data_IF_616108933373
#
_entry.id   IF_616108933373
#
_cell.length_a   1.000
_cell.length_b   1.000
_cell.length_c   1.000
_cell.angle_alpha   90.00
_cell.angle_beta   90.00
_cell.angle_gamma   90.00
#
_symmetry.space_group_name_H-M   'P 1'
#
loop_
_entity.id
_entity.type
_entity.pdbx_description
1 polymer ?
#
# COMPACT_ATOMS: atom_id res chain seq x y z
N UNK A 1 3.59 17.07 8.49
CA UNK A 1 2.51 16.94 9.13
C UNK A 1 2.03 18.98 8.73
N UNK A 2 1.04 18.98 8.49
CA UNK A 2 0.71 20.14 8.75
C UNK A 2 0.77 20.76 10.41
N UNK A 3 1.41 21.49 10.60
CA UNK A 3 1.83 22.02 11.92
C UNK A 3 0.05 22.57 12.13
N UNK A 4 -0.63 21.78 13.16
CA UNK A 4 -1.90 22.62 13.75
C UNK A 4 -3.22 22.49 12.98
N UNK A 5 -3.77 21.45 12.79
CA UNK A 5 -4.73 20.82 12.07
C UNK A 5 -5.33 19.46 12.73
N UNK A 6 -6.12 19.35 12.78
CA UNK A 6 -6.86 17.98 13.15
C UNK A 6 -7.63 16.74 12.16
N UNK A 7 -6.50 17.19 10.86
CA UNK A 7 -6.68 16.42 9.94
C UNK A 7 -6.49 14.83 10.07
N UNK A 8 -7.73 13.52 10.13
CA UNK A 8 -7.77 12.82 9.64
C UNK A 8 -7.61 12.11 8.67
N UNK A 9 -6.64 11.40 8.11
CA UNK A 9 -6.19 10.81 6.74
C UNK A 9 -6.96 8.82 6.56
N UNK A 10 -7.68 8.84 5.87
CA UNK A 10 -7.97 7.29 5.70
C UNK A 10 -6.83 6.53 5.18
N UNK A 11 -6.11 5.60 6.01
CA UNK A 11 -4.88 4.72 5.74
C UNK A 11 -4.89 3.43 6.14
N UNK A 12 -4.38 2.58 5.10
CA UNK A 12 -4.18 1.00 5.38
C UNK A 12 -2.53 1.02 6.46
N UNK A 13 -2.62 0.05 7.25
CA UNK A 13 -2.01 -0.18 8.23
C UNK A 13 -1.59 -1.67 8.05
N UNK A 14 -0.16 -2.14 7.72
CA UNK A 14 0.51 -3.47 7.35
C UNK A 14 1.28 -3.39 8.88
N UNK A 15 1.13 -4.46 10.09
CA UNK A 15 1.89 -4.95 11.33
C UNK A 15 2.48 -6.19 10.55
N UNK A 16 3.52 -6.02 10.31
CA UNK A 16 4.70 -7.01 9.90
C UNK A 16 5.07 -8.23 11.47
N UNK A 17 4.71 -9.38 11.34
CA UNK A 17 4.87 -10.56 12.30
C UNK A 17 6.32 -10.83 12.52
N UNK A 18 7.33 -10.26 11.78
CA UNK A 18 8.76 -10.85 12.02
C UNK A 18 9.30 -10.69 13.14
N UNK A 19 10.23 -11.31 13.48
CA UNK A 19 11.04 -11.50 15.10
C UNK A 19 11.90 -10.32 14.03
N UNK A 20 11.71 -9.08 14.58
CA UNK A 20 12.62 -7.81 13.69
C UNK A 20 14.52 -8.53 14.81
N UNK A 21 15.09 -8.89 14.18
CA UNK A 21 16.70 -8.76 14.27
C UNK A 21 16.79 -7.49 13.83
N UNK A 22 18.12 -6.49 14.53
CA UNK A 22 18.51 -5.31 13.98
C UNK A 22 18.99 -5.44 12.23
N UNK A 23 19.51 -6.60 11.56
CA UNK A 23 19.98 -7.01 10.47
C UNK A 23 18.40 -6.56 9.54
N UNK A 24 17.49 -6.88 10.16
CA UNK A 24 16.23 -7.51 9.44
C UNK A 24 15.26 -6.01 9.60
N UNK A 25 16.00 -5.40 10.23
CA UNK A 25 15.29 -3.87 10.40
C UNK A 25 15.92 -3.13 9.10
N UNK A 26 16.95 -3.23 8.59
CA UNK A 26 17.81 -2.42 7.63
C UNK A 26 17.48 -2.58 6.33
N UNK A 27 17.01 -4.15 6.45
CA UNK A 27 16.40 -4.42 5.16
C UNK A 27 15.18 -4.00 4.99
N UNK A 28 14.62 -3.80 6.07
CA UNK A 28 13.26 -3.31 6.05
C UNK A 28 13.15 -1.74 5.49
N UNK A 29 13.96 -1.04 6.21
CA UNK A 29 14.09 0.40 5.98
C UNK A 29 14.46 0.92 4.28
N UNK A 30 15.50 -0.41 3.86
CA UNK A 30 15.92 0.17 2.86
C UNK A 30 14.81 -0.23 1.65
N UNK A 31 13.90 -1.26 2.13
CA UNK A 31 12.33 -1.33 0.94
C UNK A 31 11.53 -0.31 1.49
N UNK A 32 11.74 0.19 2.75
CA UNK A 32 10.58 1.10 2.91
C UNK A 32 10.80 2.50 2.24
N UNK A 33 12.53 2.57 2.04
CA UNK A 33 12.79 3.72 0.76
C UNK A 33 12.58 3.48 -0.27
N UNK A 34 12.76 2.46 -0.58
CA UNK A 34 12.09 2.01 -2.28
C UNK A 34 10.71 2.61 -2.67
N UNK A 35 10.13 2.48 -1.05
CA UNK A 35 8.35 2.27 -1.41
C UNK A 35 8.19 3.78 -1.26
N UNK A 36 8.83 4.56 -0.30
CA UNK A 36 8.60 5.91 -0.19
C UNK A 36 8.52 7.00 -1.40
N UNK A 37 10.06 6.60 -2.27
CA UNK A 37 10.47 6.86 -3.22
C UNK A 37 9.66 6.95 -4.58
N UNK A 38 8.76 5.97 -4.45
CA UNK A 38 7.78 5.31 -5.88
C UNK A 38 7.17 6.92 -6.35
N UNK A 39 7.03 7.24 -7.56
CA UNK A 39 6.66 8.44 -8.06
C UNK A 39 5.51 7.32 -9.78
N UNK A 40 4.35 7.09 -9.36
CA UNK A 40 3.49 6.57 -10.38
C UNK A 40 1.60 6.18 -9.87
N UNK A 41 1.02 6.84 -10.71
CA UNK A 41 -0.13 6.67 -10.54
C UNK A 41 -1.04 4.97 -10.39
N UNK A 42 -0.24 4.20 -10.50
CA UNK A 42 -0.55 2.48 -10.18
C UNK A 42 0.50 2.03 -9.47
N UNK A 43 1.13 2.78 -8.82
CA UNK A 43 1.81 2.04 -7.17
C UNK A 43 1.10 2.35 -6.31
N UNK A 44 0.83 2.05 -5.20
CA UNK A 44 0.46 2.51 -4.03
C UNK A 44 1.75 2.51 -3.22
N UNK A 45 2.22 4.20 -2.81
CA UNK A 45 3.29 5.41 -2.28
C UNK A 45 3.16 4.68 -0.80
N UNK A 46 4.39 4.35 -0.30
CA UNK A 46 4.34 4.30 1.17
C UNK A 46 4.55 5.66 1.66
N UNK A 47 3.55 6.10 3.03
CA UNK A 47 3.49 7.16 3.47
C UNK A 47 4.17 7.57 4.28
N UNK A 48 4.11 6.64 5.40
CA UNK A 48 5.04 6.46 6.30
C UNK A 48 5.62 5.16 6.91
N UNK A 49 6.36 4.91 7.69
CA UNK A 49 6.98 3.47 8.86
C UNK A 49 6.58 3.90 10.01
N UNK A 50 6.30 2.79 10.77
CA UNK A 50 6.11 3.14 12.17
C UNK A 50 6.81 1.73 12.62
N UNK A 51 8.20 2.13 13.52
CA UNK A 51 9.12 1.03 14.09
C UNK A 51 9.05 1.17 15.54
N UNK A 52 8.18 -0.09 16.23
CA UNK A 52 7.69 0.39 17.55
C UNK A 52 8.69 -1.29 17.67
N UNK A 53 7.83 -2.61 18.75
CA UNK A 53 7.83 -3.47 18.92
C UNK A 53 7.31 -4.53 17.62
N UNK A 54 6.87 -3.66 16.83
CA UNK A 54 6.55 -4.63 15.55
C UNK A 54 6.64 -3.74 14.90
N UNK A 55 6.98 -4.07 13.13
CA UNK A 55 6.99 -2.60 12.07
C UNK A 55 5.62 -2.69 11.49
N UNK A 56 5.12 -1.05 11.08
CA UNK A 56 3.66 -1.01 11.04
C UNK A 56 4.23 -0.45 9.09
N UNK A 57 3.63 -0.83 8.40
CA UNK A 57 3.70 -0.07 7.24
C UNK A 57 2.83 0.71 6.68
N UNK A 58 2.42 2.26 6.59
CA UNK A 58 1.18 2.90 6.33
C UNK A 58 1.03 3.00 4.89
N UNK A 59 0.60 2.93 4.29
CA UNK A 59 0.19 3.66 2.94
C UNK A 59 -1.36 4.38 2.81
N UNK A 60 -1.98 4.44 1.60
CA UNK A 60 -3.13 5.09 1.40
C UNK A 60 -4.27 3.88 1.52
N UNK A 61 -5.21 3.87 1.79
CA UNK A 61 -6.70 3.35 1.94
C UNK A 61 -6.97 2.86 0.25
N UNK A 62 -6.86 1.89 -0.25
CA UNK A 62 -8.28 1.61 -1.39
C UNK A 62 -9.32 1.27 -1.17
N UNK A 63 -10.13 1.74 -1.23
CA UNK A 63 -11.52 1.57 -0.75
C UNK A 63 -12.19 0.72 -1.62
N UNK A 64 -11.51 0.19 -2.65
CA UNK A 64 -12.54 -1.50 -3.08
C UNK A 64 -11.67 -2.49 -3.15
N UNK A 65 -10.68 -2.37 -1.87
CA UNK A 65 -9.62 -3.71 -1.57
C UNK A 65 -8.69 -4.24 -2.61
N UNK A 66 -9.10 -5.83 -2.80
CA UNK A 66 -7.67 -6.15 -3.75
C UNK A 66 -8.32 -6.71 -5.15
N UNK A 67 -7.56 -6.51 -6.21
CA UNK A 67 -8.12 -6.78 -7.17
C UNK A 67 -8.89 -7.97 -7.53
N UNK A 68 -8.26 -9.00 -7.29
CA UNK A 68 -8.73 -10.27 -7.19
C UNK A 68 -10.83 -10.65 -6.49
N UNK A 69 -10.50 -10.38 -5.50
CA UNK A 69 -11.58 -10.02 -4.37
C UNK A 69 -12.74 -9.30 -5.56
N UNK A 70 -12.47 -7.94 -6.48
CA UNK A 70 -12.79 -7.23 -6.79
C UNK A 70 -13.69 -8.44 -8.45
N UNK A 71 -12.72 -8.27 -8.84
CA UNK A 71 -12.92 -9.57 -9.91
C UNK A 71 -14.32 -10.31 -10.14
N UNK A 72 -13.97 -10.71 -8.77
CA UNK A 72 -14.78 -12.50 -7.96
C UNK A 72 -16.13 -11.62 -7.89
N UNK A 73 -16.32 -10.65 -7.38
CA UNK A 73 -17.82 -10.00 -6.79
C UNK A 73 -18.38 -9.77 -7.79
N UNK A 74 -17.76 -8.82 -8.89
CA UNK A 74 -18.31 -8.13 -9.95
C UNK A 74 -18.47 -9.04 -11.34
N UNK A 75 -18.36 -10.42 -10.97
CA UNK A 75 -18.13 -11.18 -12.29
C UNK A 75 -19.30 -11.12 -13.14
N UNK A 76 -19.16 -10.87 -14.41
CA UNK A 76 -20.26 -10.94 -15.65
C UNK A 76 -21.01 -9.40 -15.36
N UNK A 77 -20.40 -8.40 -14.88
CA UNK A 77 -20.53 -6.96 -14.82
C UNK A 77 -19.34 -6.18 -15.12
N UNK A 78 -18.74 -7.20 -15.43
CA UNK A 78 -17.12 -6.44 -15.96
C UNK A 78 -16.63 -6.61 -17.48
N UNK A 79 -16.39 -5.56 -18.15
CA UNK A 79 -16.27 -5.09 -19.45
C UNK A 79 -14.97 -5.56 -20.05
N UNK A 80 -14.73 -5.93 -21.31
CA UNK A 80 -13.65 -6.37 -21.83
C UNK A 80 -13.04 -5.22 -21.52
N UNK A 81 -13.14 -3.83 -21.82
CA UNK A 81 -12.33 -2.72 -21.45
C UNK A 81 -11.62 -2.13 -20.18
N UNK A 82 -12.46 -2.66 -19.03
CA UNK A 82 -12.03 -2.89 -17.87
C UNK A 82 -11.20 -3.45 -17.48
N UNK A 83 -10.88 -5.08 -17.86
CA UNK A 83 -9.77 -6.12 -18.02
C UNK A 83 -8.61 -5.50 -18.71
N UNK A 84 -8.63 -5.08 -19.94
CA UNK A 84 -7.54 -4.64 -20.78
C UNK A 84 -6.82 -3.44 -19.87
N UNK A 85 -7.46 -2.71 -19.65
CA UNK A 85 -7.01 -0.86 -18.89
C UNK A 85 -6.32 -2.03 -17.49
N UNK A 86 -6.98 -2.55 -16.75
CA UNK A 86 -5.98 -2.86 -15.51
C UNK A 86 -4.59 -3.56 -16.46
N UNK A 87 -4.63 -4.41 -17.64
CA UNK A 87 -3.41 -5.18 -17.80
C UNK A 87 -2.36 -4.14 -18.22
N UNK A 88 -2.71 -2.84 -18.98
CA UNK A 88 -1.89 -1.39 -18.94
C UNK A 88 -1.96 -0.74 -17.86
N UNK A 89 -2.69 -0.90 -16.53
CA UNK A 89 -2.22 -0.28 -15.73
C UNK A 89 -1.02 -1.05 -14.51
N UNK A 90 -1.64 -1.98 -14.50
CA UNK A 90 0.03 -3.02 -14.01
C UNK A 90 1.47 -3.46 -14.81
N UNK A 91 1.23 -3.62 -16.14
CA UNK A 91 2.56 -3.46 -17.03
C UNK A 91 3.38 -2.79 -16.62
#
# INVERSE_FOLDING_TARGET
>A
IPDGENVKIPVAIKVLRENTSPKANKEILDEAYVMAGVGSPYVSRLLGICLTSTVQLVTQLMPYGCLLDHVREHRGRLGSQDLLNWCVQIA
#
